data_IF_702272779020
#
_entry.id   IF_702272779020
#
_cell.length_a   1.000
_cell.length_b   1.000
_cell.length_c   1.000
_cell.angle_alpha   90.00
_cell.angle_beta   90.00
_cell.angle_gamma   90.00
#
_symmetry.space_group_name_H-M   'P 1'
#
loop_
_entity.id
_entity.type
_entity.pdbx_description
1 polymer ?
#
# COMPACT_ATOMS: atom_id res chain seq x y z
N UNK A 1 -17.33 16.60 25.63
CA UNK A 1 -18.75 15.72 25.01
C UNK A 1 -18.59 14.20 24.33
N UNK A 2 -18.36 13.35 25.47
CA UNK A 2 -18.65 11.62 25.40
C UNK A 2 -19.52 11.36 24.95
N UNK A 3 -20.19 11.84 24.41
CA UNK A 3 -21.59 11.25 23.73
C UNK A 3 -21.72 10.55 22.07
N UNK A 4 -20.25 10.49 21.35
CA UNK A 4 -20.17 9.51 20.32
C UNK A 4 -19.10 8.76 20.90
N UNK A 5 -19.96 7.42 20.84
CA UNK A 5 -19.30 6.06 20.68
C UNK A 5 -20.10 4.92 21.80
N UNK A 6 -21.03 5.40 22.31
CA UNK A 6 -22.10 4.12 22.83
C UNK A 6 -22.62 3.35 20.97
N UNK A 7 -21.95 1.70 20.92
CA UNK A 7 -22.46 1.11 19.80
C UNK A 7 -22.88 0.17 21.27
N UNK A 8 -24.58 -0.27 20.97
CA UNK A 8 -25.08 -1.05 21.36
C UNK A 8 -25.41 -2.47 20.88
N UNK A 9 -24.43 -3.54 21.72
CA UNK A 9 -24.34 -4.71 20.51
C UNK A 9 -25.34 -5.60 21.82
N UNK A 10 -26.61 -5.91 21.28
CA UNK A 10 -27.14 -7.06 21.89
C UNK A 10 -27.86 -7.85 20.74
N UNK A 11 -28.36 -9.21 21.39
CA UNK A 11 -29.76 -9.65 20.54
C UNK A 11 -31.04 -9.62 21.43
N UNK A 12 -31.73 -8.42 20.70
CA UNK A 12 -32.69 -8.16 21.28
C UNK A 12 -33.27 -6.44 20.40
N UNK A 13 -34.08 -7.10 19.44
CA UNK A 13 -35.19 -5.92 18.98
C UNK A 13 -35.92 -4.87 20.01
N UNK A 14 -35.00 -3.19 19.80
CA UNK A 14 -35.25 -2.30 20.69
C UNK A 14 -34.50 -1.90 21.65
N UNK A 15 -33.22 -2.05 22.28
CA UNK A 15 -32.76 -2.68 23.44
C UNK A 15 -31.73 -0.95 23.13
N UNK A 16 -31.54 -0.66 21.64
CA UNK A 16 -30.72 0.50 21.81
C UNK A 16 -31.70 1.90 22.04
N UNK A 17 -33.17 1.86 21.35
CA UNK A 17 -33.79 3.21 21.92
C UNK A 17 -33.88 3.18 23.40
N UNK A 18 -34.01 2.01 24.09
CA UNK A 18 -34.14 2.19 25.88
C UNK A 18 -33.03 2.61 26.12
N UNK A 19 -31.63 2.46 25.89
CA UNK A 19 -30.53 2.82 26.32
C UNK A 19 -30.51 4.14 25.96
N UNK A 20 -30.82 4.70 24.91
CA UNK A 20 -30.81 6.08 24.55
C UNK A 20 -31.89 6.87 25.56
N UNK A 21 -32.84 6.33 25.56
CA UNK A 21 -33.70 7.22 26.53
C UNK A 21 -33.22 7.31 27.91
N UNK A 22 -32.89 6.16 28.31
CA UNK A 22 -32.03 5.67 30.13
C UNK A 22 -30.53 6.45 30.09
N UNK A 23 -30.53 7.39 28.73
CA UNK A 23 -28.83 8.20 28.59
C UNK A 23 -29.90 9.39 28.66
N UNK A 24 -30.74 10.22 27.80
CA UNK A 24 -30.97 10.88 27.62
C UNK A 24 -32.23 11.59 29.66
N UNK A 25 -32.18 10.76 29.82
CA UNK A 25 -32.71 10.53 31.29
C UNK A 25 -31.68 10.61 32.75
N UNK A 26 -30.28 10.78 31.85
CA UNK A 26 -29.58 10.45 33.23
C UNK A 26 -28.82 9.14 33.97
N UNK A 27 -30.12 8.01 33.63
CA UNK A 27 -29.72 6.75 34.45
C UNK A 27 -28.35 6.22 33.84
N UNK A 28 -28.06 6.18 33.31
CA UNK A 28 -26.67 5.63 32.88
C UNK A 28 -25.40 6.37 33.23
N UNK A 29 -25.53 7.66 33.40
CA UNK A 29 -24.47 8.67 33.71
C UNK A 29 -24.13 8.59 35.30
N UNK A 30 -25.31 8.43 36.00
CA UNK A 30 -25.71 8.07 37.42
C UNK A 30 -24.99 6.70 37.65
N UNK A 31 -25.16 5.54 36.97
CA UNK A 31 -24.78 4.36 37.13
C UNK A 31 -22.88 3.77 37.15
N UNK A 32 -22.78 5.19 35.83
CA UNK A 32 -21.09 5.13 35.19
C UNK A 32 -20.30 6.08 36.27
N UNK A 33 -21.00 7.16 37.37
CA UNK A 33 -20.59 7.76 38.36
C UNK A 33 -20.21 6.74 40.10
N UNK A 34 -21.70 6.57 40.06
CA UNK A 34 -21.65 5.38 41.20
C UNK A 34 -20.83 4.43 41.17
N UNK A 35 -20.99 3.93 40.08
CA UNK A 35 -19.92 2.49 39.86
C UNK A 35 -20.47 1.09 40.83
N UNK A 36 -22.01 0.94 40.44
CA UNK A 36 -22.38 0.04 40.93
C UNK A 36 -23.54 -0.59 40.33
N UNK A 37 -24.04 -2.25 40.38
CA UNK A 37 -25.10 -2.26 39.20
C UNK A 37 -26.23 -1.85 40.18
N UNK A 38 -27.33 -1.74 39.35
CA UNK A 38 -28.56 -0.43 39.62
C UNK A 38 -29.42 -1.53 38.91
N UNK A 39 -31.08 -1.78 39.75
CA UNK A 39 -32.29 -2.52 38.83
C UNK A 39 -33.04 -1.32 38.90
N UNK A 40 -33.47 -0.98 37.57
CA UNK A 40 -34.44 -0.30 37.07
C UNK A 40 -35.41 -0.84 36.86
N UNK A 41 -36.63 -0.18 36.87
CA UNK A 41 -38.23 -0.99 36.46
C UNK A 41 -37.98 -0.53 34.47
N UNK A 42 -38.43 -1.28 33.87
CA UNK A 42 -38.50 -0.77 32.61
C UNK A 42 -40.03 -0.47 32.21
N UNK A 43 -40.20 1.28 32.07
CA UNK A 43 -41.27 1.91 32.13
C UNK A 43 -42.26 1.32 31.28
N UNK A 44 -41.72 0.90 29.42
CA UNK A 44 -42.48 0.90 28.80
C UNK A 44 -42.92 -0.65 28.57
N UNK A 45 -42.74 -1.40 29.90
CA UNK A 45 -43.59 -2.81 29.59
C UNK A 45 -44.95 -2.72 30.34
N UNK A 46 -45.34 -3.87 29.46
CA UNK A 46 -47.09 -4.21 29.52
C UNK A 46 -47.38 -4.36 30.66
N UNK A 47 -46.70 -5.43 31.14
CA UNK A 47 -46.67 -6.12 31.82
C UNK A 47 -45.55 -5.98 33.45
N UNK A 48 -46.13 -5.04 34.65
CA UNK A 48 -45.13 -4.36 35.29
C UNK A 48 -44.09 -5.33 36.31
N UNK A 49 -43.64 -6.39 35.87
CA UNK A 49 -42.50 -7.01 36.29
C UNK A 49 -41.21 -7.41 35.60
N UNK A 50 -40.98 -6.21 34.29
CA UNK A 50 -39.80 -6.32 33.56
C UNK A 50 -38.91 -5.63 34.07
N UNK A 51 -38.27 -5.77 34.36
CA UNK A 51 -36.44 -4.73 35.15
C UNK A 51 -35.36 -4.66 34.00
N UNK A 52 -34.67 -3.50 33.98
CA UNK A 52 -33.02 -3.89 33.55
C UNK A 52 -32.15 -3.51 34.65
N UNK A 53 -30.94 -4.49 34.76
CA UNK A 53 -29.91 -4.53 35.57
C UNK A 53 -29.05 -4.17 35.02
N UNK A 54 -28.81 -2.61 35.21
CA UNK A 54 -27.73 -1.78 34.55
C UNK A 54 -26.50 -1.74 35.24
N UNK A 55 -25.55 -2.31 35.06
CA UNK A 55 -24.17 -3.02 35.29
C UNK A 55 -22.62 -2.09 34.75
N UNK A 56 -22.21 -1.60 35.23
CA UNK A 56 -21.03 -0.62 35.04
C UNK A 56 -19.96 -1.43 34.52
N UNK A 57 -19.62 -1.31 33.62
CA UNK A 57 -18.21 -1.80 32.81
C UNK A 57 -17.24 -0.35 33.27
N UNK A 58 -16.63 -1.23 34.22
CA UNK A 58 -15.29 -0.60 35.29
C UNK A 58 -14.06 -0.52 34.83
N UNK A 59 -13.00 0.02 34.16
CA UNK A 59 -11.69 -0.91 34.52
C UNK A 59 -10.69 0.35 35.55
N UNK A 60 -10.72 0.00 36.65
CA UNK A 60 -9.82 0.89 37.76
C UNK A 60 -11.04 1.62 38.37
N UNK A 61 -11.18 2.83 38.33
CA UNK A 61 -12.22 4.10 38.69
C UNK A 61 -12.61 4.59 37.88
N UNK A 62 -12.67 3.93 36.48
CA UNK A 62 -13.01 4.82 35.14
C UNK A 62 -13.96 3.43 35.06
N UNK A 63 -15.51 3.77 34.42
CA UNK A 63 -16.47 3.91 34.12
C UNK A 63 -16.16 3.90 32.19
N UNK A 64 -16.17 2.64 31.58
CA UNK A 64 -15.69 2.47 30.33
C UNK A 64 -17.38 2.19 29.21
N UNK A 65 -18.34 1.93 30.15
CA UNK A 65 -19.60 2.04 29.40
C UNK A 65 -20.81 1.02 30.52
N UNK A 66 -21.38 0.54 29.61
CA UNK A 66 -22.64 -0.17 30.91
C UNK A 66 -22.50 -1.48 30.29
N UNK A 67 -23.11 -2.69 31.02
CA UNK A 67 -23.77 -3.72 30.13
C UNK A 67 -25.26 -3.81 30.96
N UNK A 68 -26.36 -4.10 29.74
CA UNK A 68 -27.44 -3.66 30.33
C UNK A 68 -28.02 -5.08 29.79
N UNK A 69 -29.13 -5.69 31.06
CA UNK A 69 -29.43 -6.89 31.22
C UNK A 69 -31.06 -6.39 31.15
N UNK A 70 -31.77 -6.98 30.74
CA UNK A 70 -33.32 -7.20 30.24
C UNK A 70 -33.78 -8.41 30.90
N UNK A 71 -34.76 -8.46 31.77
CA UNK A 71 -34.80 -9.03 33.21
C UNK A 71 -36.20 -9.14 33.09
N UNK A 72 -37.14 -10.30 33.32
CA UNK A 72 -38.68 -10.57 33.96
C UNK A 72 -38.75 -10.30 35.60
N UNK A 73 -37.28 -10.90 36.00
CA UNK A 73 -36.81 -11.04 37.54
C UNK A 73 -37.10 -9.88 38.52
N UNK A 74 -38.25 -10.10 39.44
CA UNK A 74 -38.35 -8.40 40.16
C UNK A 74 -36.95 -8.14 41.38
N UNK A 75 -36.99 -6.88 41.32
CA UNK A 75 -35.96 -6.26 41.71
C UNK A 75 -35.97 -6.72 43.64
N UNK A 76 -36.73 -7.06 44.26
CA UNK A 76 -36.69 -7.51 45.41
C UNK A 76 -35.70 -9.18 45.43
N UNK A 77 -35.77 -9.92 44.11
CA UNK A 77 -35.53 -10.89 43.99
C UNK A 77 -33.72 -10.72 43.89
N UNK A 78 -32.91 -9.69 43.64
CA UNK A 78 -31.54 -10.34 43.50
C UNK A 78 -30.89 -9.94 44.42
N UNK A 79 -30.19 -11.01 44.94
CA UNK A 79 -29.56 -10.86 45.96
C UNK A 79 -28.21 -10.09 45.71
N UNK A 80 -27.38 -9.81 47.12
CA UNK A 80 -26.38 -9.21 47.22
C UNK A 80 -25.24 -10.40 46.32
N UNK A 81 -25.26 -11.02 46.45
CA UNK A 81 -24.30 -12.56 45.76
C UNK A 81 -24.27 -12.47 43.99
N UNK A 82 -25.81 -12.21 43.61
CA UNK A 82 -25.91 -11.98 42.16
C UNK A 82 -25.21 -10.78 41.46
N UNK A 83 -25.87 -9.29 42.51
CA UNK A 83 -24.95 -8.32 42.01
C UNK A 83 -23.54 -8.23 41.86
N UNK A 84 -23.00 -9.29 43.08
CA UNK A 84 -21.15 -9.02 43.03
C UNK A 84 -20.96 -9.68 42.04
N UNK A 85 -21.45 -11.14 41.06
CA UNK A 85 -21.18 -11.53 40.32
C UNK A 85 -21.52 -10.87 39.32
N UNK A 86 -22.58 -10.03 38.97
CA UNK A 86 -22.48 -9.70 37.71
C UNK A 86 -21.22 -8.37 37.93
N UNK A 87 -21.15 -7.76 38.97
CA UNK A 87 -20.59 -7.03 38.86
C UNK A 87 -18.20 -7.36 38.34
N UNK A 88 -18.34 -8.71 39.03
CA UNK A 88 -16.80 -9.36 38.77
C UNK A 88 -16.93 -9.67 37.17
N UNK A 89 -18.08 -10.16 36.28
CA UNK A 89 -17.97 -10.37 34.88
C UNK A 89 -18.03 -9.00 34.42
N UNK A 90 -18.79 -8.01 34.68
CA UNK A 90 -19.11 -6.73 34.26
C UNK A 90 -17.44 -5.97 33.86
N UNK A 91 -16.79 -5.88 34.93
CA UNK A 91 -14.98 -6.02 35.06
C UNK A 91 -14.23 -6.61 34.41
N UNK A 92 -14.38 -7.75 33.93
CA UNK A 92 -13.57 -8.60 33.31
C UNK A 92 -13.78 -9.01 32.34
N UNK A 93 -15.13 -8.21 31.54
CA UNK A 93 -15.57 -7.45 29.94
C UNK A 93 -14.79 -6.50 29.83
N UNK A 94 -15.22 -5.54 31.00
CA UNK A 94 -14.27 -4.00 30.84
C UNK A 94 -12.77 -4.34 30.04
N UNK A 95 -12.40 -4.89 31.22
CA UNK A 95 -10.43 -5.18 31.25
C UNK A 95 -10.23 -5.63 30.11
N UNK A 96 -10.92 -6.60 29.23
CA UNK A 96 -10.83 -7.79 27.97
C UNK A 96 -11.41 -6.48 26.49
N UNK A 97 -12.66 -5.78 26.56
CA UNK A 97 -12.85 -4.49 25.98
C UNK A 97 -11.83 -3.21 26.19
N UNK A 98 -11.14 -2.82 26.86
CA UNK A 98 -10.35 -2.28 26.84
C UNK A 98 -8.89 -2.36 26.18
N UNK A 99 -8.65 -3.52 26.32
CA UNK A 99 -6.71 -4.54 25.98
C UNK A 99 -7.52 -4.73 24.77
N UNK A 100 -8.75 -4.91 24.15
CA UNK A 100 -9.00 -5.67 22.85
C UNK A 100 -8.86 -3.83 22.11
N UNK A 101 -9.54 -2.91 22.64
CA UNK A 101 -9.10 -1.36 22.07
C UNK A 101 -7.50 -0.97 22.04
N UNK A 102 -6.89 -1.24 22.85
CA UNK A 102 -5.46 -0.75 22.85
C UNK A 102 -4.82 -1.55 22.12
N UNK A 103 -5.16 -2.57 21.87
CA UNK A 103 -4.26 -3.65 20.95
C UNK A 103 -4.78 -3.83 19.37
N UNK A 104 -5.83 -3.08 19.02
CA UNK A 104 -6.19 -2.57 17.92
C UNK A 104 -5.54 -0.81 17.57
N UNK A 105 -5.53 -0.17 18.31
CA UNK A 105 -5.22 0.79 18.33
C UNK A 105 -3.59 0.84 18.16
N UNK A 106 -2.71 0.05 19.21
CA UNK A 106 -1.13 -0.07 18.59
C UNK A 106 -1.18 -1.21 17.47
N UNK A 107 -1.66 -1.88 16.91
CA UNK A 107 -1.64 -2.49 15.53
C UNK A 107 -1.87 -1.62 14.73
N UNK A 108 -3.16 -0.87 14.05
CA UNK A 108 -2.97 0.21 13.62
C UNK A 108 -2.12 1.26 13.40
N UNK A 109 -0.95 1.46 14.47
CA UNK A 109 -0.42 2.88 14.99
C UNK A 109 1.19 1.67 14.46
N UNK A 110 1.33 0.50 14.76
CA UNK A 110 2.80 -0.47 13.65
C UNK A 110 2.13 -0.31 12.42
N UNK A 111 1.58 -0.52 11.99
CA UNK A 111 1.12 -0.76 10.79
C UNK A 111 1.21 0.60 9.42
N UNK A 112 0.63 1.44 10.09
CA UNK A 112 1.26 3.09 9.66
C UNK A 112 2.40 3.59 9.74
N UNK A 113 3.16 3.31 10.92
CA UNK A 113 4.79 3.37 11.06
C UNK A 113 5.63 2.70 9.84
N UNK A 114 5.00 1.16 10.18
CA UNK A 114 6.32 0.46 8.99
C UNK A 114 5.87 0.60 7.59
N UNK A 115 4.72 1.03 7.29
CA UNK A 115 4.06 1.62 5.80
C UNK A 115 5.52 3.14 5.36
N UNK A 116 5.19 4.16 6.37
CA UNK A 116 6.33 5.77 6.38
C UNK A 116 7.60 4.82 6.31
N UNK A 117 7.91 3.94 7.25
CA UNK A 117 9.61 3.72 6.81
C UNK A 117 9.39 3.37 5.77
N UNK A 118 8.86 2.28 5.30
CA UNK A 118 9.20 1.97 3.50
C UNK A 118 8.77 2.92 2.82
N UNK A 119 8.06 4.17 2.82
CA UNK A 119 8.05 4.90 2.20
C UNK A 119 9.36 5.76 2.41
N UNK A 120 9.69 5.33 3.44
CA UNK A 120 11.30 6.80 3.90
C UNK A 120 12.52 5.75 2.79
N UNK A 121 12.41 4.41 3.22
CA UNK A 121 13.71 3.76 2.60
C UNK A 121 13.32 4.39 0.84
N UNK A 122 12.17 3.68 0.41
CA UNK A 122 12.18 4.18 -1.08
C UNK A 122 12.50 5.42 -1.61
N UNK A 123 12.41 6.20 -0.37
CA UNK A 123 12.59 8.08 -0.94
C UNK A 123 14.21 8.11 -1.01
N UNK A 124 14.95 7.06 0.13
CA UNK A 124 16.03 7.39 0.56
C UNK A 124 16.90 7.05 -0.81
N UNK A 125 16.47 5.79 -1.67
CA UNK A 125 16.79 5.07 -2.31
C UNK A 125 16.92 5.69 -3.46
N UNK A 126 15.73 5.88 -4.06
CA UNK A 126 15.46 6.69 -4.94
C UNK A 126 16.26 8.47 -4.87
N UNK A 127 16.81 8.77 -3.82
CA UNK A 127 17.34 9.86 -3.63
C UNK A 127 19.12 9.72 -3.54
N UNK A 128 19.48 8.67 -3.67
CA UNK A 128 20.66 8.28 -3.49
C UNK A 128 21.16 7.68 -5.06
N UNK A 129 20.14 7.03 -5.72
CA UNK A 129 20.16 6.70 -7.09
C UNK A 129 20.14 8.31 -8.09
N UNK A 130 19.35 8.74 -7.93
CA UNK A 130 19.20 10.54 -8.14
C UNK A 130 20.59 10.86 -7.95
N UNK A 131 21.36 11.19 -6.83
CA UNK A 131 22.33 11.99 -6.85
C UNK A 131 23.45 11.16 -7.57
N UNK A 132 23.58 10.30 -7.72
CA UNK A 132 24.53 8.96 -8.04
C UNK A 132 24.69 9.11 -9.98
N UNK A 133 23.10 9.29 -10.20
CA UNK A 133 22.78 9.36 -11.39
C UNK A 133 23.09 10.93 -12.62
N UNK A 134 22.97 11.59 -11.09
CA UNK A 134 23.29 13.56 -11.53
C UNK A 134 24.45 13.12 -11.82
N UNK A 135 25.34 12.60 -10.64
CA UNK A 135 26.99 12.42 -11.05
C UNK A 135 27.54 12.31 -12.66
N UNK A 136 27.24 10.86 -12.78
CA UNK A 136 27.55 10.02 -13.63
C UNK A 136 26.82 11.04 -14.86
N UNK A 137 25.74 11.36 -14.90
CA UNK A 137 25.43 11.87 -16.00
C UNK A 137 26.07 13.60 -16.41
N UNK A 138 26.50 14.31 -14.95
CA UNK A 138 28.00 15.26 -15.11
C UNK A 138 29.19 15.03 -16.00
N UNK A 139 29.64 13.67 -15.10
CA UNK A 139 30.83 12.97 -15.89
C UNK A 139 30.71 12.62 -17.46
N UNK A 140 29.68 12.12 -17.70
CA UNK A 140 29.03 11.74 -19.32
C UNK A 140 29.19 12.97 -20.25
N UNK A 141 28.70 14.02 -19.44
CA UNK A 141 27.70 15.10 -20.56
C UNK A 141 29.22 15.87 -20.85
N UNK A 142 30.40 15.91 -20.09
CA UNK A 142 31.25 16.78 -20.00
C UNK A 142 32.21 16.62 -21.23
N UNK A 143 32.89 15.30 -21.53
CA UNK A 143 33.55 15.13 -22.42
C UNK A 143 32.62 14.62 -23.59
N UNK A 144 31.13 14.26 -23.57
CA UNK A 144 30.33 14.42 -24.86
C UNK A 144 30.41 15.64 -25.47
N UNK A 145 30.19 16.96 -24.74
CA UNK A 145 29.80 18.31 -25.33
C UNK A 145 31.33 18.59 -25.56
N UNK A 146 32.38 18.20 -25.31
CA UNK A 146 33.47 18.21 -25.89
C UNK A 146 33.89 17.91 -27.36
N UNK A 147 33.53 16.77 -27.33
CA UNK A 147 33.49 15.97 -28.53
C UNK A 147 32.69 16.12 -29.56
N UNK A 148 31.29 16.80 -29.32
CA UNK A 148 30.42 17.51 -30.10
C UNK A 148 30.94 18.69 -30.19
N UNK A 149 31.55 19.88 -29.62
CA UNK A 149 32.45 20.82 -29.93
C UNK A 149 33.07 20.79 -31.10
N UNK A 150 33.62 20.05 -30.79
CA UNK A 150 34.80 19.73 -31.73
C UNK A 150 34.42 19.64 -32.92
N UNK A 151 33.59 18.33 -33.20
CA UNK A 151 32.70 18.16 -34.10
C UNK A 151 31.82 19.41 -35.36
N UNK A 152 31.23 19.94 -34.20
CA UNK A 152 30.60 21.64 -34.60
C UNK A 152 31.68 22.66 -35.77
N UNK A 153 32.43 22.66 -34.46
CA UNK A 153 33.89 23.40 -35.35
C UNK A 153 34.41 22.77 -36.84
N UNK A 154 34.59 20.90 -36.67
CA UNK A 154 34.95 21.05 -38.21
C UNK A 154 33.95 21.18 -39.16
N UNK A 155 32.60 20.76 -38.94
CA UNK A 155 31.27 21.38 -39.60
C UNK A 155 31.20 22.49 -40.45
N UNK A 156 32.45 23.65 -39.27
CA UNK A 156 31.99 25.02 -39.61
C UNK A 156 32.73 25.43 -40.90
N UNK A 157 34.21 24.56 -41.09
CA UNK A 157 35.10 24.25 -42.07
C UNK A 157 34.69 24.34 -43.13
N UNK A 158 34.82 24.97 -44.53
CA UNK A 158 34.69 24.88 -45.48
C UNK A 158 35.23 23.90 -46.45
N UNK A 159 36.22 23.39 -45.97
CA UNK A 159 37.07 22.12 -46.63
C UNK A 159 37.11 21.04 -45.97
N UNK A 160 35.43 20.88 -45.20
CA UNK A 160 35.04 19.58 -44.25
C UNK A 160 33.70 19.48 -45.63
N UNK A 161 33.65 18.53 -46.45
CA UNK A 161 32.84 18.15 -47.57
C UNK A 161 32.73 17.07 -48.11
N UNK A 162 31.45 16.18 -48.64
CA UNK A 162 31.26 15.25 -49.26
C UNK A 162 31.09 14.38 -48.16
N UNK A 163 31.24 12.68 -48.02
CA UNK A 163 31.23 11.89 -47.07
C UNK A 163 32.18 12.08 -45.96
N UNK A 164 33.13 12.63 -45.33
CA UNK A 164 33.51 13.68 -44.80
C UNK A 164 32.77 14.38 -43.67
N UNK A 165 32.05 14.95 -44.58
CA UNK A 165 30.56 16.10 -44.03
C UNK A 165 29.72 14.84 -43.50
N UNK A 166 29.27 13.72 -44.06
CA UNK A 166 28.36 13.73 -43.50
C UNK A 166 28.41 12.45 -42.56
N UNK A 167 29.84 11.98 -42.42
CA UNK A 167 30.58 10.87 -41.07
C UNK A 167 29.92 11.90 -39.89
N UNK A 168 30.22 13.48 -39.97
CA UNK A 168 30.62 14.48 -38.93
C UNK A 168 29.18 14.67 -38.48
N UNK A 169 28.20 15.06 -39.41
CA UNK A 169 27.06 15.10 -39.26
C UNK A 169 26.27 13.83 -38.43
N UNK A 170 26.27 12.61 -39.09
CA UNK A 170 25.48 11.23 -38.40
C UNK A 170 26.27 11.50 -36.94
N UNK A 171 27.88 11.52 -36.76
CA UNK A 171 28.35 11.83 -35.66
C UNK A 171 27.73 12.67 -34.50
N UNK A 172 27.26 14.09 -34.83
CA UNK A 172 26.83 14.78 -34.33
C UNK A 172 25.38 14.37 -33.81
N UNK A 173 24.62 13.61 -34.69
CA UNK A 173 23.30 13.41 -34.56
C UNK A 173 23.22 12.34 -33.25
N UNK A 174 23.65 11.08 -33.41
CA UNK A 174 24.16 10.16 -32.05
C UNK A 174 24.79 11.01 -31.07
N UNK A 175 25.57 12.25 -30.98
CA UNK A 175 25.80 12.54 -29.80
C UNK A 175 25.03 12.92 -29.23
N UNK A 176 24.28 14.04 -30.15
CA UNK A 176 23.17 14.73 -29.35
C UNK A 176 21.63 13.49 -28.43
N UNK A 177 21.62 12.36 -29.27
CA UNK A 177 20.45 11.42 -28.76
C UNK A 177 21.11 10.57 -27.65
N UNK A 178 22.40 10.48 -27.26
CA UNK A 178 23.21 10.17 -26.22
C UNK A 178 22.91 11.05 -25.09
N UNK A 179 22.92 12.44 -25.42
CA UNK A 179 22.62 13.42 -24.52
C UNK A 179 21.19 13.68 -24.17
N UNK A 180 20.40 13.02 -25.32
CA UNK A 180 18.97 13.05 -24.55
C UNK A 180 19.06 12.00 -23.36
N UNK A 181 19.11 10.69 -23.88
CA UNK A 181 18.90 9.72 -23.11
C UNK A 181 19.39 10.04 -21.58
N UNK A 182 20.35 10.22 -21.38
CA UNK A 182 21.28 10.63 -20.43
C UNK A 182 20.33 11.61 -19.54
N UNK A 183 20.28 12.57 -19.76
CA UNK A 183 18.94 14.05 -19.63
C UNK A 183 17.63 12.71 -18.65
N UNK A 184 16.89 12.32 -20.11
CA UNK A 184 15.70 11.28 -19.55
C UNK A 184 16.11 10.56 -18.25
N UNK A 185 17.19 10.03 -18.39
CA UNK A 185 17.71 9.19 -17.05
C UNK A 185 17.69 9.93 -15.81
N UNK A 186 18.00 10.94 -15.97
CA UNK A 186 18.18 11.89 -14.75
C UNK A 186 16.60 12.19 -14.12
N UNK A 187 15.52 12.12 -15.46
CA UNK A 187 14.11 12.81 -15.00
C UNK A 187 13.60 11.69 -13.91
N UNK A 188 13.86 10.50 -13.93
CA UNK A 188 13.68 9.63 -13.21
C UNK A 188 13.72 9.90 -11.81
N UNK A 189 14.45 10.46 -11.28
CA UNK A 189 14.75 11.08 -10.10
C UNK A 189 13.36 11.78 -9.39
N UNK A 190 13.31 12.44 -10.10
CA UNK A 190 12.77 13.78 -9.91
C UNK A 190 10.98 13.42 -9.19
N UNK A 191 11.19 14.18 -8.13
CA UNK A 191 9.55 13.66 -7.74
C UNK A 191 8.73 14.77 -8.25
N UNK A 192 7.55 13.89 -9.00
CA UNK A 192 6.63 14.64 -9.36
C UNK A 192 5.38 14.87 -8.70
N UNK A 193 4.92 15.75 -8.00
CA UNK A 193 3.72 16.20 -7.50
C UNK A 193 2.39 15.97 -8.35
N UNK A 194 2.23 16.22 -8.91
CA UNK A 194 0.97 16.09 -9.84
C UNK A 194 1.13 14.86 -11.13
N UNK A 195 -0.50 14.01 -10.81
CA UNK A 195 -1.10 12.77 -11.75
C UNK A 195 -0.36 13.42 -13.34
N UNK A 196 -0.34 12.97 -14.25
CA UNK A 196 -0.26 13.37 -15.71
C UNK A 196 -0.42 12.24 -16.39
N UNK A 197 -0.24 12.03 -17.87
CA UNK A 197 -0.22 11.55 -18.82
C UNK A 197 1.43 10.49 -18.70
N UNK A 198 1.37 9.63 -18.57
CA UNK A 198 2.65 8.46 -18.45
C UNK A 198 2.46 7.80 -19.81
N UNK A 199 3.33 7.46 -20.02
CA UNK A 199 4.04 6.59 -21.41
C UNK A 199 4.28 5.52 -20.49
N UNK A 200 3.84 4.35 -20.15
CA UNK A 200 4.10 2.84 -19.48
C UNK A 200 5.54 2.31 -19.63
N UNK A 201 5.61 2.17 -21.14
CA UNK A 201 7.20 1.72 -21.54
C UNK A 201 8.45 2.54 -21.24
N UNK A 202 8.18 3.58 -21.32
CA UNK A 202 9.24 4.83 -20.78
C UNK A 202 9.72 4.04 -19.18
N UNK A 203 8.75 4.22 -18.58
CA UNK A 203 8.95 3.50 -17.25
C UNK A 203 10.13 2.17 -16.55
N UNK A 204 9.36 1.25 -17.81
CA UNK A 204 9.88 -0.15 -17.64
C UNK A 204 11.15 0.06 -18.22
N UNK A 205 11.29 0.98 -19.70
CA UNK A 205 12.88 1.11 -19.85
C UNK A 205 13.65 1.41 -19.08
N UNK A 206 13.21 2.53 -18.71
CA UNK A 206 14.29 3.75 -17.74
C UNK A 206 14.55 2.26 -16.23
N UNK A 207 13.25 2.01 -15.51
CA UNK A 207 13.77 1.13 -14.47
C UNK A 207 14.39 -0.29 -14.94
N UNK A 208 14.47 -0.71 -16.24
CA UNK A 208 15.34 -1.77 -16.64
C UNK A 208 16.67 -1.54 -17.03
N UNK A 209 17.14 -0.39 -16.85
CA UNK A 209 18.52 -0.11 -17.17
C UNK A 209 18.95 0.14 -15.47
N UNK A 210 18.37 0.78 -14.52
CA UNK A 210 18.79 0.87 -13.38
C UNK A 210 18.85 -0.35 -12.60
N UNK A 211 18.20 -1.35 -13.02
CA UNK A 211 18.26 -2.50 -12.14
C UNK A 211 19.26 -3.57 -13.30
N UNK A 212 19.35 -3.52 -14.19
CA UNK A 212 20.13 -4.64 -14.92
C UNK A 212 21.50 -4.57 -14.30
N UNK A 213 22.03 -4.03 -13.77
CA UNK A 213 23.54 -4.51 -13.19
C UNK A 213 23.27 -5.14 -11.90
N UNK A 214 22.37 -5.18 -10.94
CA UNK A 214 21.74 -6.00 -9.86
C UNK A 214 21.24 -7.43 -10.29
N UNK A 215 20.62 -7.55 -11.21
CA UNK A 215 19.74 -8.37 -11.98
C UNK A 215 20.95 -9.14 -12.43
N UNK A 216 22.25 -8.71 -13.06
CA UNK A 216 22.94 -9.76 -13.50
C UNK A 216 23.75 -10.12 -12.69
N UNK A 217 24.45 -9.42 -11.48
CA UNK A 217 25.16 -10.13 -10.80
C UNK A 217 24.40 -11.02 -9.47
N UNK A 218 22.98 -11.41 -9.73
CA UNK A 218 22.23 -12.16 -8.90
C UNK A 218 22.18 -13.28 -10.29
N UNK A 219 22.79 -13.54 -11.26
CA UNK A 219 22.21 -14.62 -12.43
C UNK A 219 21.17 -14.36 -13.20
N UNK A 220 20.06 -13.25 -13.08
CA UNK A 220 19.55 -12.72 -13.89
C UNK A 220 19.51 -12.01 -15.09
N UNK A 221 19.04 -12.95 -16.09
CA UNK A 221 18.75 -12.10 -17.39
C UNK A 221 17.79 -11.65 -17.22
N UNK A 222 17.50 -10.64 -18.19
CA UNK A 222 16.24 -9.58 -18.05
C UNK A 222 15.73 -9.23 -19.44
N UNK A 223 14.81 -9.76 -19.60
CA UNK A 223 14.11 -9.59 -21.17
C UNK A 223 12.86 -8.76 -21.38
N UNK A 224 12.92 -7.79 -22.67
CA UNK A 224 11.63 -7.31 -22.64
C UNK A 224 10.75 -7.27 -23.59
N UNK A 225 9.62 -7.47 -23.60
CA UNK A 225 8.92 -7.37 -25.05
C UNK A 225 7.97 -6.06 -24.91
N UNK A 226 8.15 -5.31 -24.93
CA UNK A 226 7.30 -4.10 -25.21
C UNK A 226 6.39 -3.43 -26.37
N UNK A 227 5.29 -3.18 -26.50
CA UNK A 227 4.44 -3.08 -27.66
C UNK A 227 4.75 -1.38 -27.78
N UNK A 228 5.05 -1.05 -29.16
CA UNK A 228 5.22 0.21 -29.55
C UNK A 228 4.13 1.00 -29.52
N UNK A 229 2.70 0.25 -29.47
CA UNK A 229 1.67 1.22 -29.79
C UNK A 229 0.15 1.07 -28.37
N UNK A 230 1.00 1.61 -27.24
CA UNK A 230 0.42 2.06 -26.29
C UNK A 230 -0.25 3.37 -26.05
N UNK A 231 -1.53 3.38 -25.32
CA UNK A 231 -1.82 4.76 -25.09
C UNK A 231 -1.53 4.98 -23.85
N UNK A 232 -1.46 6.16 -23.81
CA UNK A 232 -0.75 6.92 -22.24
C UNK A 232 -1.57 6.51 -21.00
N UNK A 233 -1.56 6.52 -19.49
CA UNK A 233 -2.40 5.92 -18.61
C UNK A 233 -1.84 7.51 -17.69
N UNK A 234 -3.19 7.50 -16.94
CA UNK A 234 -3.01 8.54 -16.27
C UNK A 234 -2.78 8.51 -15.00
N UNK A 235 -1.49 9.26 -14.15
CA UNK A 235 -1.20 8.48 -13.04
C UNK A 235 0.17 9.32 -12.85
N UNK A 236 0.74 8.97 -11.53
CA UNK A 236 1.71 10.00 -11.23
C UNK A 236 3.35 8.72 -12.12
N UNK A 237 4.56 9.50 -12.89
CA UNK A 237 5.82 8.49 -12.68
C UNK A 237 6.39 7.88 -11.46
N UNK A 238 6.39 8.59 -10.33
CA UNK A 238 7.15 8.05 -9.08
C UNK A 238 5.96 6.95 -8.30
N UNK A 239 5.13 6.74 -8.54
CA UNK A 239 4.02 6.12 -7.91
C UNK A 239 4.24 4.65 -9.00
N UNK A 240 3.86 4.98 -10.10
CA UNK A 240 3.96 4.08 -11.47
C UNK A 240 5.70 3.21 -11.41
N UNK A 241 6.19 3.55 -11.11
CA UNK A 241 7.91 3.51 -11.02
C UNK A 241 7.94 2.70 -9.37
N UNK A 242 7.32 2.95 -8.52
CA UNK A 242 7.51 1.93 -6.84
C UNK A 242 6.67 0.92 -7.24
N UNK A 243 5.59 1.00 -8.33
CA UNK A 243 4.89 -0.29 -8.43
C UNK A 243 5.66 -1.14 -9.47
N UNK A 244 6.35 -0.73 -10.12
CA UNK A 244 6.80 -1.92 -11.33
C UNK A 244 8.71 -2.22 -10.71
N UNK A 245 9.16 -1.27 -9.59
CA UNK A 245 10.39 -1.65 -8.58
C UNK A 245 10.05 -2.80 -8.05
N UNK A 246 8.75 -2.86 -7.05
CA UNK A 246 8.58 -3.40 -6.63
C UNK A 246 8.62 -4.74 -6.75
N UNK A 247 7.77 -4.90 -8.29
CA UNK A 247 7.86 -6.09 -9.17
C UNK A 247 8.70 -6.94 -9.25
N UNK A 248 9.70 -5.86 -9.62
CA UNK A 248 11.43 -6.53 -10.42
C UNK A 248 12.11 -7.36 -8.92
N UNK A 249 11.94 -6.26 -8.21
CA UNK A 249 12.70 -6.62 -6.29
C UNK A 249 11.87 -8.11 -6.36
N UNK A 250 10.74 -8.19 -6.22
CA UNK A 250 10.11 -9.65 -6.31
C UNK A 250 10.52 -10.53 -7.24
N UNK A 251 10.20 -10.69 -7.99
CA UNK A 251 10.76 -11.45 -8.66
C UNK A 251 12.57 -11.86 -9.07
N UNK A 252 13.27 -10.57 -8.64
CA UNK A 252 14.35 -11.13 -8.41
C UNK A 252 14.58 -12.06 -7.00
N UNK A 253 14.01 -11.75 -5.85
CA UNK A 253 14.07 -12.62 -4.87
C UNK A 253 13.83 -14.21 -4.28
N UNK A 254 12.43 -14.32 -5.55
CA UNK A 254 12.19 -15.59 -5.94
C UNK A 254 13.06 -16.38 -6.99
N UNK A 255 14.29 -16.05 -7.09
CA UNK A 255 15.09 -16.46 -8.13
C UNK A 255 16.71 -16.24 -7.14
N UNK A 256 16.86 -16.97 -6.41
CA UNK A 256 18.33 -17.12 -5.70
C UNK A 256 18.97 -17.92 -6.29
N UNK A 257 18.37 -18.66 -7.53
CA UNK A 257 20.02 -19.25 -8.10
C UNK A 257 19.89 -18.78 -9.63
N UNK A 258 19.67 -17.96 -9.52
CA UNK A 258 19.42 -16.91 -11.30
C UNK A 258 18.15 -17.42 -11.92
N UNK A 259 18.63 -17.03 -13.14
CA UNK A 259 16.99 -16.90 -14.08
C UNK A 259 16.89 -16.39 -14.95
N UNK A 260 15.56 -16.25 -15.84
CA UNK A 260 14.60 -15.17 -15.93
C UNK A 260 13.99 -14.42 -15.90
N UNK A 261 13.85 -13.04 -16.39
CA UNK A 261 12.71 -11.95 -15.82
C UNK A 261 12.41 -11.86 -17.09
N UNK A 262 11.04 -11.68 -17.73
CA UNK A 262 11.03 -11.32 -18.51
C UNK A 262 9.80 -10.12 -18.20
N UNK A 263 9.72 -9.13 -19.16
CA UNK A 263 8.54 -8.06 -18.76
C UNK A 263 8.14 -7.63 -20.39
N UNK A 264 6.94 -7.83 -20.73
CA UNK A 264 5.90 -7.75 -21.46
C UNK A 264 5.06 -6.71 -21.21
N UNK A 265 5.08 -5.40 -22.35
CA UNK A 265 3.36 -4.83 -22.18
C UNK A 265 2.45 -5.04 -23.75
N UNK A 266 1.62 -4.79 -23.51
CA UNK A 266 0.31 -5.27 -24.42
C UNK A 266 -0.76 -4.20 -24.38
N UNK A 267 -1.29 -4.01 -25.62
CA UNK A 267 -2.60 -3.53 -25.22
C UNK A 267 -4.09 -4.49 -24.76
N UNK A 268 -4.90 -3.99 -24.04
CA UNK A 268 -5.73 -4.85 -24.13
C UNK A 268 -7.34 -4.06 -23.58
N UNK A 269 -8.24 -3.96 -24.42
CA UNK A 269 -9.02 -2.88 -24.75
C UNK A 269 -8.76 -1.57 -25.07
N UNK A 270 -9.18 -1.01 -24.46
CA UNK A 270 -8.52 0.62 -24.50
C UNK A 270 -7.53 0.55 -23.18
N UNK A 271 -7.18 -0.01 -22.40
CA UNK A 271 -6.15 -0.22 -21.58
C UNK A 271 -4.55 -0.77 -21.89
N UNK A 272 -2.96 -0.28 -21.01
CA UNK A 272 -2.33 -0.98 -20.71
C UNK A 272 -2.13 -2.31 -20.04
N UNK A 273 -1.61 -3.34 -20.63
CA UNK A 273 -1.15 -4.22 -19.25
C UNK A 273 0.32 -4.24 -19.27
N UNK A 274 0.70 -4.81 -18.44
CA UNK A 274 2.19 -5.46 -18.12
C UNK A 274 2.39 -6.69 -17.20
N UNK A 275 3.29 -7.64 -18.10
CA UNK A 275 3.21 -8.58 -17.10
C UNK A 275 4.89 -9.15 -17.26
N UNK A 276 4.93 -9.15 -15.82
CA UNK A 276 6.44 -9.36 -15.07
C UNK A 276 6.13 -10.81 -15.25
N UNK A 277 7.18 -11.74 -15.92
CA UNK A 277 7.46 -13.44 -15.89
C UNK A 277 8.76 -13.95 -15.33
N UNK A 278 8.35 -14.18 -14.23
CA UNK A 278 9.84 -14.94 -13.58
C UNK A 278 9.94 -16.35 -13.82
N UNK A 279 11.70 -17.26 -13.78
CA UNK A 279 11.66 -18.47 -13.13
C UNK A 279 11.97 -18.68 -12.44
N UNK A 280 11.35 -17.95 -11.10
CA UNK A 280 11.90 -18.25 -9.59
C UNK A 280 11.32 -19.67 -9.05
N UNK A 281 11.17 -20.04 -7.86
CA UNK A 281 10.65 -21.27 -6.89
C UNK A 281 9.04 -20.83 -7.06
N UNK A 282 8.49 -19.77 -8.11
CA UNK A 282 6.88 -19.17 -8.28
C UNK A 282 6.36 -18.88 -6.07
N UNK A 283 4.80 -19.03 -6.40
CA UNK A 283 3.99 -18.92 -5.35
C UNK A 283 3.23 -20.18 -4.80
N UNK A 284 3.10 -21.17 -3.75
CA UNK A 284 2.66 -21.79 -3.40
C UNK A 284 0.96 -21.47 -3.74
N UNK A 285 -0.27 -22.69 -3.87
CA UNK A 285 -1.23 -21.94 -3.88
C UNK A 285 -1.99 -21.56 -2.12
N UNK A 286 -1.59 -22.37 -1.61
CA UNK A 286 -2.05 -21.66 0.20
C UNK A 286 -2.08 -20.30 0.58
N UNK A 287 -0.88 -19.59 -0.11
CA UNK A 287 -0.16 -18.24 0.16
C UNK A 287 -1.24 -17.26 -0.98
N UNK A 288 -1.34 -17.74 -1.82
CA UNK A 288 -1.79 -16.61 -3.08
C UNK A 288 -2.57 -15.51 -3.10
N UNK A 289 -3.98 -16.02 -2.18
CA UNK A 289 -4.70 -14.72 -1.65
C UNK A 289 -4.11 -13.50 -0.44
N UNK A 290 -3.46 -14.65 0.36
CA UNK A 290 -2.70 -13.73 1.43
C UNK A 290 -1.24 -12.72 0.76
N UNK A 291 -0.56 -13.07 -0.15
CA UNK A 291 0.62 -12.22 -1.02
C UNK A 291 0.12 -10.75 -1.17
N UNK A 292 -0.98 -10.20 -0.94
CA UNK A 292 -1.59 -9.29 -1.11
C UNK A 292 -1.62 -8.60 0.00
N UNK A 293 -1.61 -9.25 1.36
CA UNK A 293 -1.62 -8.78 2.16
C UNK A 293 -0.55 -7.80 3.37
N UNK A 294 -0.91 -6.59 3.83
CA UNK A 294 0.38 -5.86 4.64
C UNK A 294 1.17 -6.54 5.46
N UNK A 295 2.42 -6.40 5.00
CA UNK A 295 3.43 -7.33 5.87
C UNK A 295 3.49 -9.25 5.63
N UNK A 296 3.02 -9.64 4.32
CA UNK A 296 2.71 -10.75 4.25
C UNK A 296 4.40 -10.84 2.90
N UNK A 297 5.32 -11.94 3.54
CA UNK A 297 6.31 -12.01 2.70
C UNK A 297 6.99 -13.18 2.87
N UNK A 298 6.93 -13.97 1.63
CA UNK A 298 7.59 -15.20 1.50
C UNK A 298 8.96 -15.70 1.35
N UNK A 299 9.87 -14.60 0.96
CA UNK A 299 11.20 -14.28 0.13
C UNK A 299 11.92 -13.81 0.47
N UNK A 300 11.76 -12.92 2.00
CA UNK A 300 12.80 -11.76 2.70
C UNK A 300 12.13 -10.51 2.29
N UNK A 301 12.15 -9.65 3.08
CA UNK A 301 11.59 -8.40 2.67
C UNK A 301 10.56 -7.93 4.08
N UNK A 302 9.79 -6.45 3.39
CA UNK A 302 9.08 -5.81 4.31
C UNK A 302 7.55 -6.44 4.48
N UNK A 303 7.16 -7.42 3.38
CA UNK A 303 5.80 -7.97 3.05
C UNK A 303 5.15 -6.88 2.97
N UNK A 304 5.45 -5.51 2.21
CA UNK A 304 5.02 -4.09 1.54
C UNK A 304 4.63 -3.73 0.27
N UNK A 305 5.55 -4.76 -0.33
CA UNK A 305 5.41 -4.48 -1.63
C UNK A 305 4.78 -4.73 -2.64
N UNK A 306 3.91 -5.47 -2.87
CA UNK A 306 2.64 -6.21 -3.21
C UNK A 306 1.47 -5.31 -2.81
N UNK A 307 1.18 -5.22 -1.44
CA UNK A 307 0.35 -4.27 -1.09
C UNK A 307 0.37 -3.04 -1.17
N UNK A 308 1.22 -2.49 -1.55
CA UNK A 308 1.55 -1.11 -1.67
C UNK A 308 1.40 -0.98 -3.61
N UNK A 309 2.02 -1.98 -4.33
CA UNK A 309 1.65 -1.94 -5.79
C UNK A 309 0.32 -2.11 -6.04
N UNK A 310 -0.12 -2.49 -4.85
CA UNK A 310 -2.28 -2.93 -5.36
C UNK A 310 -2.65 -1.39 -4.46
N UNK A 311 -2.64 -0.83 -3.42
CA UNK A 311 -2.91 0.49 -3.47
C UNK A 311 -2.60 1.80 -4.32
N UNK A 312 -1.90 1.60 -5.00
CA UNK A 312 -1.21 2.53 -5.88
C UNK A 312 -2.06 2.33 -7.35
N UNK A 313 -2.01 1.31 -7.38
CA UNK A 313 -2.73 0.60 -9.20
C UNK A 313 -4.17 1.06 -8.46
N UNK A 314 -5.03 0.95 -7.69
CA UNK A 314 -6.26 1.15 -7.55
C UNK A 314 -6.30 2.69 -7.11
N UNK A 315 -5.55 3.20 -6.98
CA UNK A 315 -5.69 4.77 -6.75
C UNK A 315 -6.19 5.51 -8.25
N UNK A 316 -5.33 4.74 -9.10
CA UNK A 316 -5.43 4.37 -10.84
C UNK A 316 -6.45 4.06 -11.46
N UNK A 317 -7.03 2.90 -10.89
CA UNK A 317 -8.25 2.74 -10.99
C UNK A 317 -7.67 1.04 -11.96
N UNK A 318 -6.45 0.84 -11.94
CA UNK A 318 -5.99 -0.46 -12.51
C UNK A 318 -5.93 -1.93 -11.54
N UNK A 319 -5.61 -3.00 -11.81
CA UNK A 319 -5.59 -4.10 -11.07
C UNK A 319 -4.31 -4.82 -11.21
N UNK A 320 -3.69 -5.98 -10.44
CA UNK A 320 -2.98 -6.58 -10.34
C UNK A 320 -3.37 -8.04 -10.16
N UNK A 321 -2.83 -8.90 -10.80
CA UNK A 321 -3.49 -10.33 -10.64
C UNK A 321 -1.94 -11.00 -10.62
N UNK A 322 -1.86 -12.14 -10.01
CA UNK A 322 -0.81 -13.08 -9.92
C UNK A 322 -1.39 -14.73 -10.48
N UNK A 323 -0.62 -14.91 -11.48
CA UNK A 323 -0.94 -16.35 -12.29
C UNK A 323 0.41 -17.36 -11.73
N UNK A 324 0.11 -18.56 -11.39
CA UNK A 324 1.46 -19.58 -11.58
C UNK A 324 1.52 -20.10 -13.01
N UNK A 325 2.80 -20.43 -12.82
CA UNK A 325 2.78 -21.66 -13.93
C UNK A 325 3.69 -22.86 -13.73
N UNK A 326 2.67 -23.73 -14.83
CA UNK A 326 3.28 -25.21 -15.30
C UNK A 326 5.12 -25.54 -14.83
N UNK A 327 5.72 -24.55 -15.45
CA UNK A 327 7.13 -24.81 -15.89
C UNK A 327 7.81 -24.38 -14.57
N UNK A 328 6.92 -24.23 -13.12
CA UNK A 328 8.09 -23.00 -12.30
C UNK A 328 8.11 -21.83 -12.37
N UNK A 329 7.91 -20.82 -11.38
CA UNK A 329 7.68 -18.97 -11.58
C UNK A 329 6.62 -18.53 -11.15
N UNK A 330 6.04 -17.54 -11.82
CA UNK A 330 5.26 -16.37 -11.19
C UNK A 330 5.00 -16.02 -12.70
N UNK A 331 3.78 -15.40 -13.29
CA UNK A 331 3.68 -13.90 -13.93
C UNK A 331 2.67 -13.24 -12.96
N UNK A 332 3.05 -12.29 -12.77
CA UNK A 332 2.37 -10.80 -12.33
C UNK A 332 1.35 -9.94 -13.36
N UNK A 333 0.42 -9.72 -13.65
CA UNK A 333 0.06 -8.69 -14.68
C UNK A 333 -0.57 -7.78 -14.09
N UNK A 334 -0.11 -6.65 -14.06
CA UNK A 334 -0.46 -5.48 -14.01
C UNK A 334 -1.40 -4.99 -15.33
N UNK A 335 -2.56 -4.27 -14.82
CA UNK A 335 -3.60 -3.65 -15.98
C UNK A 335 -3.28 -2.08 -15.73
N UNK A 336 -4.03 -1.41 -16.11
CA UNK A 336 -3.84 -0.16 -16.13
C UNK A 336 -5.29 0.65 -17.52
N UNK A 337 -6.37 1.51 -17.28
CA UNK A 337 -7.18 1.73 -17.71
C UNK A 337 -6.25 2.79 -18.42
N UNK A 338 -6.22 3.44 -19.84
CA UNK A 338 -6.05 4.42 -20.62
C UNK A 338 -7.38 5.41 -20.23
N UNK A 339 -6.43 6.71 -20.25
CA UNK A 339 -7.26 7.83 -20.18
C UNK A 339 -8.60 7.68 -21.37
N UNK A 340 -9.54 7.89 -21.13
CA UNK A 340 -10.93 8.77 -21.23
C UNK A 340 -10.61 9.79 -22.06
#
# INVERSE_FOLDING_TARGET
DGREGMEALGSGENLGEVAKGMLEDGILDWVMREGRPSVVPDMEAVDQEMNFVVVPLAVRDRAIGVFLIHTSKPKEDFTPHEMMLLSLLANQAAVAIEHGRAYRELYETHQKLRKSQAQLIYSSRMAAVGELAAAVAHEINNPLQAMLGYVQLLLIQESVQGEAREYLETVLKEGERIAEVVRELLSLFRREEEPREVYVNEIISRLAVLMRHSLLVDGIALELHLADDLPPVWGRIDRLQQVFMNLIDNARKAMPQGGVLEVRSFRKGSGVCVQFTDTGVGIPEEIRDRIFEPFFSTWGGTGLGLSIAREILQEYRGSIEVYPRSSGGTTVLVRLPARR
#
